data_IF_433828774060
#
_entry.id   IF_433828774060
#
_cell.length_a   1.000
_cell.length_b   1.000
_cell.length_c   1.000
_cell.angle_alpha   90.00
_cell.angle_beta   90.00
_cell.angle_gamma   90.00
#
_symmetry.space_group_name_H-M   'P 1'
#
loop_
_entity.id
_entity.type
_entity.pdbx_description
1 polymer ?
#
# COMPACT_ATOMS: atom_id res chain seq x y z
N UNK A 1 16.17 8.89 -30.62
CA UNK A 1 15.69 7.26 -30.80
C UNK A 1 15.16 7.17 -29.89
N UNK A 2 13.40 5.89 -30.18
CA UNK A 2 12.64 6.22 -28.97
C UNK A 2 11.26 6.64 -28.40
N UNK A 3 10.75 7.75 -29.71
CA UNK A 3 9.45 7.97 -28.98
C UNK A 3 8.56 6.45 -29.62
N UNK A 4 8.34 5.90 -30.18
CA UNK A 4 7.76 4.96 -31.05
C UNK A 4 7.43 3.33 -29.83
N UNK A 5 8.68 3.18 -28.90
CA UNK A 5 9.00 2.28 -28.08
C UNK A 5 8.00 2.26 -27.22
N UNK A 6 8.03 3.34 -26.71
CA UNK A 6 6.68 4.15 -25.17
C UNK A 6 5.94 3.61 -25.59
N UNK A 7 5.61 4.41 -26.82
CA UNK A 7 3.70 4.02 -27.31
C UNK A 7 3.02 2.76 -27.24
N UNK A 8 3.39 2.07 -27.85
CA UNK A 8 3.66 0.09 -28.31
C UNK A 8 3.93 -0.07 -27.07
N UNK A 9 4.47 -0.12 -26.16
CA UNK A 9 4.62 -0.68 -24.99
C UNK A 9 3.40 -0.13 -23.48
N UNK A 10 3.07 0.93 -23.65
CA UNK A 10 1.73 1.17 -23.07
C UNK A 10 0.61 0.56 -23.19
N UNK A 11 0.62 0.87 -24.50
CA UNK A 11 -0.82 0.15 -25.20
C UNK A 11 -0.97 -1.28 -24.89
N UNK A 12 0.45 -2.23 -24.83
CA UNK A 12 0.74 -3.44 -24.54
C UNK A 12 0.23 -3.66 -22.86
N UNK A 13 0.50 -2.90 -21.84
CA UNK A 13 0.60 -2.80 -20.66
C UNK A 13 -0.83 -2.42 -19.78
N UNK A 14 -1.31 -1.18 -20.58
CA UNK A 14 -2.99 -1.11 -20.38
C UNK A 14 -4.20 -2.55 -21.10
N UNK A 15 -3.62 -2.78 -21.87
CA UNK A 15 -4.20 -4.31 -22.52
C UNK A 15 -4.34 -5.23 -21.47
N UNK A 16 -3.17 -5.76 -20.69
CA UNK A 16 -2.97 -6.48 -19.91
C UNK A 16 -3.60 -6.19 -18.05
N UNK A 17 -3.38 -5.13 -18.34
CA UNK A 17 -4.02 -4.66 -17.05
C UNK A 17 -5.40 -4.78 -16.89
N UNK A 18 -6.02 -3.95 -18.35
CA UNK A 18 -7.43 -4.38 -18.57
C UNK A 18 -7.72 -5.63 -18.94
N UNK A 19 -7.19 -6.59 -19.13
CA UNK A 19 -7.39 -7.93 -18.81
C UNK A 19 -7.47 -9.11 -17.34
N UNK A 20 -6.45 -7.97 -16.63
CA UNK A 20 -6.56 -8.43 -15.53
C UNK A 20 -7.51 -8.19 -14.13
N UNK A 21 -7.82 -6.71 -14.75
CA UNK A 21 -9.05 -6.15 -13.82
C UNK A 21 -10.42 -6.89 -14.51
N UNK A 22 -10.26 -7.06 -15.30
CA UNK A 22 -11.91 -8.16 -16.08
C UNK A 22 -12.11 -9.59 -15.68
N UNK A 23 -11.21 -10.03 -15.12
CA UNK A 23 -10.91 -11.20 -14.84
C UNK A 23 -11.89 -11.88 -13.95
N UNK A 24 -12.82 -12.61 -13.64
CA UNK A 24 -12.95 -13.31 -12.36
C UNK A 24 -12.43 -13.93 -11.23
N UNK A 25 -11.45 -14.46 -12.25
CA UNK A 25 -10.08 -14.89 -11.12
C UNK A 25 -8.98 -14.47 -11.39
N UNK A 26 -8.07 -14.59 -10.62
CA UNK A 26 -6.78 -15.14 -11.12
C UNK A 26 -6.03 -15.79 -12.52
N UNK A 27 -5.36 -14.63 -13.50
CA UNK A 27 -5.25 -15.15 -14.73
C UNK A 27 -3.50 -15.88 -14.28
N UNK A 28 -2.99 -16.90 -14.84
CA UNK A 28 -1.75 -17.77 -14.79
C UNK A 28 -0.94 -16.58 -16.07
N UNK A 29 0.29 -16.53 -15.54
CA UNK A 29 1.67 -15.79 -16.49
C UNK A 29 1.18 -16.37 -17.96
N UNK A 30 1.12 -17.88 -18.50
CA UNK A 30 0.42 -18.20 -19.45
C UNK A 30 -0.30 -17.57 -20.51
N UNK A 31 -1.41 -17.61 -19.56
CA UNK A 31 -3.07 -16.89 -19.92
C UNK A 31 -2.84 -15.14 -20.22
N UNK A 32 -1.67 -14.55 -19.16
CA UNK A 32 -1.48 -13.17 -19.66
C UNK A 32 -0.52 -12.91 -20.85
N UNK A 33 0.26 -13.75 -21.05
CA UNK A 33 1.19 -13.96 -22.09
C UNK A 33 0.83 -14.10 -23.87
N UNK A 34 -0.24 -15.04 -23.13
CA UNK A 34 -1.00 -15.30 -24.75
C UNK A 34 -1.78 -14.57 -24.97
N UNK A 35 -2.72 -13.89 -24.31
CA UNK A 35 -3.33 -12.80 -24.64
C UNK A 35 -2.23 -11.63 -25.39
N UNK A 36 -1.27 -11.62 -25.31
CA UNK A 36 -0.83 -10.26 -25.59
C UNK A 36 0.43 -10.93 -27.20
N UNK A 37 0.24 -11.95 -27.13
CA UNK A 37 0.88 -12.33 -28.20
C UNK A 37 2.12 -12.45 -27.93
N UNK A 38 2.37 -12.44 -26.54
CA UNK A 38 4.27 -13.02 -25.75
C UNK A 38 4.44 -14.32 -25.28
N UNK A 39 5.77 -14.51 -25.28
CA UNK A 39 6.42 -15.47 -24.50
C UNK A 39 6.12 -15.43 -22.93
N UNK A 40 6.16 -15.85 -22.15
CA UNK A 40 5.51 -15.55 -20.31
C UNK A 40 6.90 -15.05 -19.99
N UNK A 41 8.34 -14.99 -20.30
CA UNK A 41 8.92 -14.48 -19.65
C UNK A 41 9.42 -13.17 -20.48
N UNK A 42 9.17 -13.12 -21.44
CA UNK A 42 9.03 -11.90 -22.18
C UNK A 42 7.77 -10.87 -21.22
N UNK A 43 6.87 -11.13 -21.01
CA UNK A 43 5.87 -10.64 -20.51
C UNK A 43 5.58 -10.21 -18.84
N UNK A 44 6.60 -10.92 -18.00
CA UNK A 44 7.18 -11.08 -16.47
C UNK A 44 8.05 -9.64 -16.81
N UNK A 45 8.93 -10.20 -17.16
CA UNK A 45 10.14 -8.31 -17.80
C UNK A 45 9.64 -6.92 -17.67
N UNK A 46 8.47 -6.96 -19.09
CA UNK A 46 7.98 -6.03 -19.77
C UNK A 46 7.42 -5.65 -18.60
N UNK A 47 6.08 -5.93 -18.14
CA UNK A 47 5.29 -5.90 -17.21
C UNK A 47 6.29 -5.01 -15.57
N UNK A 48 7.14 -6.00 -15.07
CA UNK A 48 7.89 -6.09 -14.33
C UNK A 48 8.59 -4.68 -13.84
N UNK A 49 9.24 -4.37 -15.26
CA UNK A 49 9.95 -2.94 -15.92
C UNK A 49 8.78 -1.41 -15.51
N UNK A 50 7.78 -1.67 -16.37
CA UNK A 50 6.98 -1.26 -16.67
C UNK A 50 5.79 -0.58 -15.19
N UNK A 51 5.55 -1.44 -14.61
CA UNK A 51 4.07 -1.42 -13.53
C UNK A 51 5.17 -1.46 -12.15
N UNK A 52 6.33 -1.85 -12.28
CA UNK A 52 7.42 -2.25 -10.89
C UNK A 52 7.46 -3.18 -10.01
N UNK A 53 6.30 -4.27 -10.36
CA UNK A 53 5.80 -5.33 -9.79
C UNK A 53 5.49 -6.19 -10.70
N UNK A 54 6.10 -7.55 -10.53
CA UNK A 54 5.35 -8.71 -11.07
C UNK A 54 4.15 -8.94 -11.49
N UNK A 55 3.39 -9.32 -12.69
CA UNK A 55 2.06 -9.66 -12.93
C UNK A 55 1.10 -10.71 -12.21
N UNK A 56 1.89 -11.43 -11.22
CA UNK A 56 1.46 -12.45 -9.61
C UNK A 56 1.16 -11.46 -8.78
N UNK A 57 2.09 -10.70 -8.45
CA UNK A 57 1.88 -9.58 -7.43
C UNK A 57 1.12 -8.43 -7.31
N UNK A 58 1.03 -7.83 -8.80
CA UNK A 58 -0.23 -7.13 -9.02
C UNK A 58 -1.40 -7.50 -8.54
N UNK A 59 -1.63 -8.77 -9.47
CA UNK A 59 -2.80 -9.53 -8.86
C UNK A 59 -3.22 -10.18 -7.69
N UNK A 60 -2.29 -10.32 -6.71
CA UNK A 60 -2.20 -10.94 -5.50
C UNK A 60 -3.06 -9.55 -4.32
N UNK A 61 -2.28 -7.99 -5.00
CA UNK A 61 -2.38 -6.90 -4.33
C UNK A 61 -4.48 -6.54 -4.71
N UNK A 62 -4.81 -6.82 -5.78
CA UNK A 62 -6.55 -6.19 -6.74
C UNK A 62 -7.05 -7.55 -5.66
N UNK A 63 -6.73 -8.59 -5.24
CA UNK A 63 -7.39 -9.93 -4.12
C UNK A 63 -7.26 -9.49 -2.94
N UNK A 64 -6.27 -8.47 -2.07
CA UNK A 64 -6.40 -8.24 -0.95
C UNK A 64 -7.42 -7.06 -0.97
N UNK A 65 -7.35 -5.78 -1.70
CA UNK A 65 -8.62 -5.29 -1.78
C UNK A 65 -9.75 -5.66 -2.13
N UNK A 66 -9.97 -6.26 -2.64
CA UNK A 66 -11.68 -7.26 -2.90
C UNK A 66 -11.40 -7.55 -1.06
N UNK A 67 -10.40 -8.75 -0.46
CA UNK A 67 -10.53 -8.78 0.69
C UNK A 67 -11.19 -7.75 1.78
N UNK A 68 -10.39 -6.84 1.63
CA UNK A 68 -10.30 -5.67 2.77
C UNK A 68 -12.31 -5.73 2.85
N UNK A 69 -12.85 -4.95 1.47
CA UNK A 69 -14.00 -4.90 1.08
C UNK A 69 -14.93 -5.50 1.45
N UNK A 70 -14.69 -7.16 1.50
CA UNK A 70 -15.24 -8.32 2.63
C UNK A 70 -15.29 -8.24 3.98
N UNK A 71 -14.22 -7.48 4.22
CA UNK A 71 -13.72 -7.82 5.60
C UNK A 71 -14.50 -6.71 6.61
N UNK A 72 -14.67 -5.53 5.73
CA UNK A 72 -15.51 -4.77 6.06
C UNK A 72 -16.75 -4.61 5.65
N UNK A 73 -17.52 -5.57 4.90
CA UNK A 73 -18.62 -6.00 5.27
C UNK A 73 -19.33 -7.05 6.09
N UNK A 74 -18.58 -7.66 7.36
CA UNK A 74 -18.48 -7.86 7.84
C UNK A 74 -18.57 -9.39 7.67
N UNK A 75 -17.98 -10.23 6.46
CA UNK A 75 -17.67 -11.72 6.00
C UNK A 75 -16.49 -12.14 7.10
N UNK A 76 -16.74 -12.95 7.66
CA UNK A 76 -15.51 -14.25 8.30
C UNK A 76 -14.33 -14.20 7.43
N UNK A 77 -13.40 -14.64 8.38
CA UNK A 77 -11.84 -14.33 7.61
C UNK A 77 -11.98 -16.14 6.57
N UNK A 78 -12.96 -16.84 7.33
CA UNK A 78 -13.12 -17.96 6.04
C UNK A 78 -13.97 -17.98 4.73
N UNK A 79 -14.97 -16.98 4.69
CA UNK A 79 -16.02 -16.37 4.06
C UNK A 79 -15.16 -15.94 2.29
N UNK A 80 -14.64 -14.85 3.40
CA UNK A 80 -13.51 -13.89 2.45
C UNK A 80 -12.40 -14.54 1.49
N UNK A 81 -11.96 -15.72 2.36
CA UNK A 81 -10.69 -16.59 1.67
C UNK A 81 -11.53 -17.18 0.60
N UNK A 82 -12.94 -17.98 0.76
CA UNK A 82 -13.37 -18.18 -0.03
C UNK A 82 -13.75 -17.54 -1.54
N UNK A 83 -14.48 -16.72 -1.35
CA UNK A 83 -14.93 -15.78 -1.86
C UNK A 83 -13.86 -14.77 -3.13
N UNK A 84 -13.09 -14.83 -2.17
CA UNK A 84 -11.29 -14.00 -3.16
C UNK A 84 -11.01 -15.20 -4.03
N UNK A 85 -11.30 -16.62 -3.52
CA UNK A 85 -10.61 -17.36 -4.50
C UNK A 85 -9.58 -18.12 -3.70
N UNK A 86 -9.63 -17.86 -2.20
CA UNK A 86 -8.08 -18.18 -2.06
C UNK A 86 -8.37 -19.37 -1.58
N UNK A 87 -7.28 -20.39 -1.45
CA UNK A 87 -7.40 -21.62 -0.96
C UNK A 87 -7.42 -22.04 0.99
N UNK A 88 -8.62 -20.90 1.18
CA UNK A 88 -8.22 -20.84 2.84
C UNK A 88 -8.06 -19.71 3.06
N UNK A 89 -8.26 -19.16 4.79
CA UNK A 89 -7.94 -18.65 5.54
C UNK A 89 -6.36 -18.13 5.69
N UNK A 90 -5.73 -18.95 6.10
CA UNK A 90 -3.98 -19.30 6.03
C UNK A 90 -3.43 -17.96 4.49
N UNK A 91 -3.92 -18.60 3.62
CA UNK A 91 -3.95 -18.39 2.53
C UNK A 91 -3.41 -16.30 2.49
N UNK A 92 -5.45 -16.31 3.18
CA UNK A 92 -5.52 -15.00 3.26
C UNK A 92 -4.62 -14.11 4.51
N UNK A 93 -4.41 -15.14 5.05
CA UNK A 93 -3.24 -14.59 6.49
C UNK A 93 -1.38 -13.89 5.68
N UNK A 94 -1.43 -14.88 5.31
CA UNK A 94 -0.16 -14.73 4.11
C UNK A 94 -0.05 -12.91 3.58
N UNK A 95 -1.15 -13.07 3.21
CA UNK A 95 -1.88 -11.78 1.88
C UNK A 95 -1.70 -10.81 2.79
N UNK A 96 -2.43 -11.20 3.83
CA UNK A 96 -2.39 -9.74 4.53
C UNK A 96 -1.17 -9.42 5.70
N UNK A 97 -0.18 -10.47 6.01
CA UNK A 97 1.25 -10.05 6.59
C UNK A 97 2.11 -9.44 5.70
N UNK A 98 1.75 -10.24 4.48
CA UNK A 98 2.71 -9.21 3.21
C UNK A 98 2.59 -8.18 3.12
N UNK A 99 0.99 -7.18 2.75
CA UNK A 99 0.53 -6.38 2.05
C UNK A 99 0.00 -4.95 3.56
N UNK A 100 -0.44 -5.95 4.76
CA UNK A 100 -0.62 -5.17 5.61
C UNK A 100 -0.13 -5.19 7.01
N UNK A 101 -0.43 -4.05 8.17
CA UNK A 101 0.31 -3.88 9.05
C UNK A 101 -0.41 -5.35 9.74
N UNK A 102 -0.94 -5.58 9.49
CA UNK A 102 -2.31 -6.64 10.45
C UNK A 102 -2.85 -7.79 9.97
N UNK A 103 -2.93 -8.49 10.51
CA UNK A 103 -3.72 -9.93 10.11
C UNK A 103 -5.05 -9.58 9.90
N UNK A 104 -5.86 -10.48 8.92
CA UNK A 104 -7.30 -10.26 8.57
C UNK A 104 -7.94 -10.35 9.50
N UNK A 105 -7.66 -10.56 10.56
CA UNK A 105 -9.18 -11.01 12.16
C UNK A 105 -8.93 -9.33 12.86
N UNK A 106 -7.18 -8.93 13.15
CA UNK A 106 -7.48 -7.38 13.53
C UNK A 106 -7.80 -6.19 12.30
N UNK A 107 -7.76 -6.50 11.16
CA UNK A 107 -8.55 -6.02 10.33
C UNK A 107 -10.20 -5.55 10.06
N UNK A 108 -10.61 -7.19 10.19
CA UNK A 108 -12.14 -7.29 10.51
C UNK A 108 -12.48 -6.23 11.71
N UNK A 109 -12.09 -6.46 12.95
CA UNK A 109 -12.00 -5.76 14.37
C UNK A 109 -11.90 -4.40 14.12
N UNK A 110 -11.65 -3.48 12.57
CA UNK A 110 -10.90 -2.01 12.36
C UNK A 110 -10.42 -1.56 13.70
N UNK A 111 -9.19 -2.88 13.85
CA UNK A 111 -8.14 -1.78 14.80
C UNK A 111 -8.87 -2.05 16.53
N UNK A 112 -10.00 -2.47 16.37
CA UNK A 112 -10.28 -2.23 18.47
C UNK A 112 -9.57 -2.75 18.98
N UNK A 113 -8.03 -3.38 19.25
CA UNK A 113 -7.13 -4.13 19.74
C UNK A 113 -5.73 -3.32 19.37
N UNK A 114 -5.85 -2.23 18.57
CA UNK A 114 -4.60 -2.02 18.41
C UNK A 114 -4.67 -0.25 19.26
N UNK A 115 -3.24 -0.04 19.65
CA UNK A 115 -3.32 1.02 20.17
C UNK A 115 -2.44 1.91 19.46
N UNK A 116 -2.45 2.80 18.78
CA UNK A 116 -1.73 3.93 18.01
C UNK A 116 -1.98 5.27 19.06
N UNK A 117 -0.21 5.56 19.04
CA UNK A 117 0.10 6.46 19.98
C UNK A 117 0.79 7.58 18.96
N UNK A 118 -0.31 8.89 19.24
CA UNK A 118 0.23 10.02 18.22
C UNK A 118 0.79 11.28 19.17
N UNK A 119 1.65 11.93 18.60
CA UNK A 119 2.31 13.35 18.95
C UNK A 119 2.14 14.73 17.66
N UNK A 120 2.15 15.37 18.39
CA UNK A 120 2.43 17.12 16.99
C UNK A 120 3.56 17.07 17.90
N UNK A 121 4.27 17.54 16.37
CA UNK A 121 5.81 17.93 16.12
C UNK A 121 6.16 18.48 15.28
N UNK A 122 7.07 20.12 15.59
CA UNK A 122 7.96 20.55 14.52
C UNK A 122 8.39 19.74 13.44
N UNK A 123 8.19 20.04 12.36
CA UNK A 123 8.96 19.49 11.35
C UNK A 123 9.79 20.88 10.20
N UNK A 124 10.23 20.19 9.16
CA UNK A 124 10.55 21.07 8.06
C UNK A 124 9.94 21.64 7.30
N UNK A 125 8.07 21.30 7.73
CA UNK A 125 7.31 21.14 6.70
C UNK A 125 6.09 22.22 7.41
N UNK A 126 6.34 22.53 8.38
CA UNK A 126 5.79 23.00 9.13
C UNK A 126 4.99 21.89 10.22
N UNK A 127 4.31 22.14 11.45
CA UNK A 127 3.62 21.12 12.49
C UNK A 127 3.00 19.88 11.71
N UNK A 128 3.49 18.58 12.18
CA UNK A 128 3.32 17.55 11.75
C UNK A 128 2.41 16.92 12.74
N UNK A 129 1.57 16.04 12.49
CA UNK A 129 0.97 14.60 13.48
C UNK A 129 1.92 13.65 13.16
N UNK A 130 2.27 13.13 14.12
CA UNK A 130 3.21 11.31 13.61
C UNK A 130 2.15 10.37 14.27
N UNK A 131 1.93 9.35 13.80
CA UNK A 131 1.72 8.44 14.57
C UNK A 131 2.36 7.05 14.76
N UNK A 132 2.16 6.06 15.74
CA UNK A 132 2.89 5.06 15.96
C UNK A 132 2.49 3.91 16.37
N UNK A 133 2.58 2.53 16.44
CA UNK A 133 2.40 1.43 17.25
C UNK A 133 3.57 0.82 17.73
N UNK A 134 3.55 -0.02 18.55
CA UNK A 134 4.89 -1.02 19.01
C UNK A 134 5.80 -1.35 17.80
N UNK A 135 5.07 -1.48 16.43
CA UNK A 135 6.07 -1.95 15.48
C UNK A 135 6.89 -0.80 15.00
N UNK A 136 6.53 0.69 15.07
CA UNK A 136 7.20 1.39 13.94
C UNK A 136 5.95 2.65 13.77
N UNK A 137 6.62 3.39 12.79
CA UNK A 137 5.56 4.44 12.28
C UNK A 137 4.71 4.13 11.51
N UNK A 138 3.18 4.76 11.83
CA UNK A 138 2.27 3.78 10.82
C UNK A 138 1.67 5.48 10.13
N UNK A 139 2.10 6.42 10.74
CA UNK A 139 1.54 8.02 10.05
C UNK A 139 2.42 8.77 9.90
N UNK A 140 2.27 10.04 9.53
CA UNK A 140 2.67 11.26 8.98
C UNK A 140 1.60 12.59 8.58
N UNK A 141 0.93 13.40 8.89
CA UNK A 141 0.41 14.58 8.04
C UNK A 141 1.01 15.90 8.71
N UNK A 142 0.60 16.41 7.58
CA UNK A 142 1.44 17.78 7.73
C UNK A 142 -0.14 18.68 7.98
N UNK A 143 -0.42 19.46 9.03
CA UNK A 143 -1.22 20.20 9.27
C UNK A 143 -1.18 21.83 8.66
N UNK A 144 0.01 21.96 8.16
CA UNK A 144 0.00 23.49 7.62
C UNK A 144 -1.13 23.84 6.17
N UNK A 145 -2.07 23.24 6.06
CA UNK A 145 -2.79 23.07 4.69
C UNK A 145 -4.60 22.94 5.58
N UNK A 146 -4.34 21.66 6.29
CA UNK A 146 -5.92 21.49 6.45
C UNK A 146 -5.88 21.70 8.03
N UNK A 147 -5.47 21.74 9.13
CA UNK A 147 -5.31 21.64 10.77
C UNK A 147 -5.48 20.54 11.31
N UNK A 148 -5.15 20.74 12.76
CA UNK A 148 -4.47 19.49 13.35
C UNK A 148 -5.95 18.69 13.54
N UNK A 149 -7.08 19.00 13.65
CA UNK A 149 -8.73 18.29 13.20
C UNK A 149 -8.67 17.22 12.23
N UNK A 150 -8.50 18.09 10.96
CA UNK A 150 -8.75 17.61 9.81
C UNK A 150 -7.37 16.57 9.95
N UNK A 151 -6.43 16.91 9.62
CA UNK A 151 -4.88 16.12 9.44
C UNK A 151 -5.53 14.81 10.61
N UNK A 152 -5.57 14.99 12.08
CA UNK A 152 -6.00 13.99 12.72
C UNK A 152 -6.81 12.79 12.23
N UNK A 153 -8.37 13.30 12.23
CA UNK A 153 -9.18 12.15 11.74
C UNK A 153 -9.37 11.61 9.77
N UNK A 154 -8.40 12.45 9.40
CA UNK A 154 -8.14 11.76 7.73
C UNK A 154 -7.16 10.39 8.47
N UNK A 155 -6.16 10.81 9.09
CA UNK A 155 -4.98 10.05 9.69
C UNK A 155 -5.77 8.20 10.41
N UNK A 156 -6.97 8.90 11.36
CA UNK A 156 -7.63 7.69 12.42
C UNK A 156 -9.11 7.02 11.70
N UNK A 157 -9.27 7.53 10.01
CA UNK A 157 -10.23 7.19 9.24
C UNK A 157 -10.01 5.46 8.75
N UNK A 158 -8.69 5.26 9.05
CA UNK A 158 -8.08 4.14 8.68
C UNK A 158 -8.20 3.22 9.34
N UNK A 159 -7.56 3.28 10.81
CA UNK A 159 -8.45 2.66 11.79
C UNK A 159 -9.85 3.33 12.82
N UNK A 160 -10.88 3.15 12.46
CA UNK A 160 -12.03 3.70 13.81
C UNK A 160 -12.02 3.11 14.62
N UNK A 161 -11.62 2.16 15.08
CA UNK A 161 -11.62 1.54 16.25
C UNK A 161 -10.30 1.35 17.00
N UNK A 162 -9.38 2.25 16.62
CA UNK A 162 -7.78 2.12 17.20
C UNK A 162 -8.22 2.59 18.44
N UNK A 163 -7.27 2.27 19.73
CA UNK A 163 -7.11 3.21 21.10
C UNK A 163 -6.40 4.22 20.42
N UNK A 164 -6.51 5.68 20.42
CA UNK A 164 -5.32 6.61 20.03
C UNK A 164 -5.18 7.02 21.18
N UNK A 165 -3.86 7.23 21.38
CA UNK A 165 -3.22 8.00 22.36
C UNK A 165 -2.38 8.72 22.53
N UNK A 166 -2.20 10.13 23.08
CA UNK A 166 -1.28 11.26 22.89
C UNK A 166 -0.02 10.91 23.82
N UNK A 167 1.28 10.55 23.04
CA UNK A 167 2.49 9.88 23.93
C UNK A 167 3.39 10.24 23.15
N UNK A 168 4.25 11.65 23.01
CA UNK A 168 4.93 12.51 22.62
C UNK A 168 6.58 11.61 23.14
N UNK A 169 6.29 10.91 24.34
CA UNK A 169 7.87 10.43 24.45
C UNK A 169 8.11 9.52 23.59
N UNK A 170 7.29 8.40 23.90
CA UNK A 170 7.22 7.21 22.74
C UNK A 170 7.77 7.62 21.26
N UNK A 171 7.35 8.34 20.82
CA UNK A 171 7.24 8.90 19.20
C UNK A 171 8.77 9.87 18.70
N UNK A 172 8.97 10.64 20.00
CA UNK A 172 9.75 11.78 19.83
C UNK A 172 11.48 10.80 18.71
N UNK A 173 11.73 9.99 19.44
CA UNK A 173 12.96 9.65 18.66
C UNK A 173 12.74 9.02 16.98
N UNK A 174 11.77 8.39 17.02
CA UNK A 174 11.27 8.30 15.41
C UNK A 174 10.81 9.62 14.71
N UNK A 175 10.13 10.36 15.37
CA UNK A 175 9.77 11.64 14.85
C UNK A 175 11.15 12.24 13.97
N UNK A 176 11.87 12.53 15.08
CA UNK A 176 12.91 13.63 14.97
C UNK A 176 14.14 12.65 13.77
N UNK A 177 13.93 11.31 13.63
CA UNK A 177 14.44 10.46 12.76
C UNK A 177 14.01 10.60 11.63
N UNK A 178 12.90 10.65 11.43
CA UNK A 178 11.99 10.95 10.33
C UNK A 178 12.80 11.84 9.91
N UNK A 179 12.40 13.19 10.55
CA UNK A 179 12.63 14.56 9.39
C UNK A 179 14.07 14.67 9.57
N UNK A 180 15.06 14.44 10.26
CA UNK A 180 16.30 15.03 11.23
C UNK A 180 17.27 14.43 9.75
N UNK A 181 17.20 13.57 8.78
CA UNK A 181 17.47 12.82 7.94
C UNK A 181 19.01 11.80 8.74
N UNK A 182 18.62 11.81 9.77
CA UNK A 182 19.94 11.00 10.91
C UNK A 182 19.19 9.88 11.49
N UNK A 183 19.64 8.97 11.73
CA UNK A 183 19.23 7.31 12.59
C UNK A 183 18.23 6.83 11.26
N UNK A 184 18.08 5.44 12.08
CA UNK A 184 16.91 4.50 11.61
C UNK A 184 15.27 4.96 12.08
N UNK A 185 14.55 5.28 11.60
CA UNK A 185 13.10 5.05 11.82
C UNK A 185 12.83 4.05 11.42
N UNK A 186 12.13 3.09 12.54
CA UNK A 186 10.78 2.01 11.85
C UNK A 186 9.36 2.61 11.12
N UNK A 187 9.67 2.46 9.91
CA UNK A 187 8.23 2.82 9.05
C UNK A 187 7.65 1.48 8.58
N UNK A 188 6.60 1.83 8.88
CA UNK A 188 5.34 0.71 8.13
C UNK A 188 4.83 1.43 7.44
N UNK A 189 5.54 1.49 6.37
CA UNK A 189 4.61 2.07 4.64
C UNK A 189 3.29 1.13 4.40
N UNK A 190 2.23 1.85 4.70
CA UNK A 190 0.72 1.64 4.20
C UNK A 190 0.90 1.13 2.57
N UNK A 191 0.59 0.73 2.02
CA UNK A 191 0.63 0.36 0.79
C UNK A 191 1.13 -0.65 -0.20
N UNK A 192 0.71 -1.05 -1.14
CA UNK A 192 0.88 -1.94 -2.09
C UNK A 192 1.79 -1.63 -2.70
N UNK A 193 3.57 -2.81 -3.06
CA UNK A 193 4.53 -2.39 -3.37
C UNK A 193 4.32 -1.93 -4.98
N UNK A 194 3.46 -1.50 -5.94
CA UNK A 194 3.03 -0.85 -6.80
C UNK A 194 3.07 0.65 -6.28
N UNK A 195 2.17 0.83 -4.99
CA UNK A 195 2.13 2.38 -4.35
C UNK A 195 3.58 2.39 -3.94
N UNK A 196 4.98 1.32 -3.18
CA UNK A 196 5.81 1.86 -2.81
C UNK A 196 6.50 2.08 -3.60
N UNK A 197 6.48 1.30 -5.42
CA UNK A 197 7.14 1.80 -6.65
C UNK A 197 6.89 3.07 -6.99
N UNK A 198 5.49 3.77 -6.66
CA UNK A 198 5.03 5.39 -7.53
C UNK A 198 6.15 6.16 -6.66
N UNK A 199 6.33 5.82 -4.72
CA UNK A 199 6.77 6.50 -3.57
C UNK A 199 8.34 6.93 -3.86
N UNK A 200 8.97 5.58 -4.52
CA UNK A 200 9.92 5.04 -4.72
C UNK A 200 10.85 6.18 -6.27
N UNK A 201 9.02 5.85 -7.48
CA UNK A 201 9.87 7.20 -8.42
C UNK A 201 9.37 8.39 -8.18
N UNK A 202 8.88 8.71 -7.56
CA UNK A 202 7.87 9.85 -7.12
C UNK A 202 9.41 10.89 -6.20
N UNK A 203 10.81 9.77 -5.55
CA UNK A 203 11.33 10.29 -4.69
C UNK A 203 12.79 10.74 -5.47
N UNK A 204 12.19 10.21 -6.88
CA UNK A 204 14.10 10.52 -7.96
C UNK A 204 13.63 11.39 -8.37
N UNK A 205 12.81 11.93 -8.52
CA UNK A 205 12.25 13.61 -8.99
C UNK A 205 12.79 14.61 -8.28
N UNK A 206 14.10 15.46 -8.81
CA UNK A 206 14.48 16.00 -7.85
C UNK A 206 13.94 17.51 -7.59
N UNK A 207 14.37 17.60 -6.50
CA UNK A 207 13.22 18.93 -5.68
C UNK A 207 13.47 20.35 -7.14
N UNK A 208 12.02 20.76 -6.76
CA UNK A 208 11.89 22.24 -7.72
C UNK A 208 11.68 21.33 -9.18
N UNK A 209 11.12 19.99 -9.63
CA UNK A 209 11.28 19.58 -10.77
C UNK A 209 9.71 18.89 -10.97
N UNK A 210 9.20 19.16 -12.34
CA UNK A 210 8.21 17.69 -12.19
C UNK A 210 8.33 16.72 -13.57
N UNK A 211 7.71 15.41 -13.61
CA UNK A 211 8.63 14.41 -14.76
C UNK A 211 7.09 14.28 -15.18
N UNK A 212 7.18 13.95 -16.37
CA UNK A 212 5.99 13.25 -17.18
C UNK A 212 6.10 11.76 -17.77
#
# INVERSE_FOLDING_TARGET
>A
MNSHDGSYTYSVLRRAIEAIDHADAPLSLDQLAQTLNMSPAHFQRLFSKWVGVSPKRYQQYLTLDQCKALLDQRHSTLETAHQAGLSGSGRLHDLFLRWEAMSPGEFARQGDTVTINFSWMDSPFGEALIMGTNRGLCGIAFTAETGRSEAFNDMAARWPKAHFMENAASLKQWGEAAFGRSGETPLHLIGAPFQIKVWEALLKIPSGYVTT
#
